data_IF_591438206210
#
_entry.id   IF_591438206210
#
_cell.length_a   1.000
_cell.length_b   1.000
_cell.length_c   1.000
_cell.angle_alpha   90.00
_cell.angle_beta   90.00
_cell.angle_gamma   90.00
#
_symmetry.space_group_name_H-M   'P 1'
#
loop_
_entity.id
_entity.type
_entity.pdbx_description
1 polymer ?
#
# COMPACT_ATOMS: atom_id res chain seq x y z
N UNK A 1 -13.00 -32.08 9.61
CA UNK A 1 -12.43 -32.05 10.70
C UNK A 1 -13.97 -32.65 11.66
N UNK A 2 -14.31 -33.62 11.43
CA UNK A 2 -15.86 -33.84 12.31
C UNK A 2 -15.49 -35.46 12.65
N UNK A 3 -15.04 -35.58 13.64
CA UNK A 3 -14.41 -36.80 14.77
C UNK A 3 -14.94 -36.71 16.21
N UNK A 4 -14.79 -35.67 16.37
CA UNK A 4 -15.27 -34.99 18.04
C UNK A 4 -16.49 -35.51 18.32
N UNK A 5 -17.46 -35.19 17.21
CA UNK A 5 -18.63 -35.02 18.06
C UNK A 5 -19.42 -36.31 18.02
N UNK A 6 -19.51 -36.89 16.80
CA UNK A 6 -19.53 -38.50 16.40
C UNK A 6 -18.86 -39.34 17.62
N UNK A 7 -17.48 -39.42 17.66
CA UNK A 7 -17.41 -39.90 18.71
C UNK A 7 -18.03 -39.99 20.17
N UNK A 8 -18.57 -38.67 20.69
CA UNK A 8 -19.18 -38.37 21.77
C UNK A 8 -20.64 -38.63 21.19
N UNK A 9 -21.06 -38.86 20.34
CA UNK A 9 -23.03 -39.52 20.37
C UNK A 9 -22.60 -40.73 20.50
N UNK A 10 -21.58 -41.71 19.77
CA UNK A 10 -21.53 -42.60 20.05
C UNK A 10 -21.26 -43.24 21.12
N UNK A 11 -20.87 -42.72 21.48
CA UNK A 11 -20.39 -42.83 23.28
C UNK A 11 -21.72 -42.77 24.06
N UNK A 12 -22.43 -41.52 23.97
CA UNK A 12 -23.57 -41.09 25.25
C UNK A 12 -24.81 -42.16 24.31
N UNK A 13 -24.62 -42.61 23.14
CA UNK A 13 -25.70 -43.33 22.42
C UNK A 13 -25.34 -45.01 22.78
N UNK A 14 -24.32 -45.60 23.03
CA UNK A 14 -23.61 -47.22 23.64
C UNK A 14 -24.36 -46.83 24.89
N UNK A 15 -24.22 -45.71 25.93
CA UNK A 15 -24.40 -45.60 27.60
C UNK A 15 -25.70 -45.07 28.36
N UNK A 16 -26.83 -44.99 27.10
CA UNK A 16 -28.03 -43.91 27.04
C UNK A 16 -28.68 -45.94 28.18
N UNK A 17 -28.35 -46.41 27.36
CA UNK A 17 -29.48 -47.80 27.95
C UNK A 17 -29.43 -48.40 29.20
N UNK A 18 -27.76 -48.64 29.31
CA UNK A 18 -27.57 -48.97 30.49
C UNK A 18 -28.31 -47.97 31.99
N UNK A 19 -28.81 -46.96 31.73
CA UNK A 19 -29.20 -45.82 32.69
C UNK A 19 -30.65 -46.13 32.98
N UNK A 20 -31.13 -46.51 34.57
CA UNK A 20 -32.20 -47.15 35.07
C UNK A 20 -33.16 -45.96 34.42
N UNK A 21 -34.41 -46.16 34.96
CA UNK A 21 -35.26 -45.24 34.02
C UNK A 21 -36.03 -43.79 34.66
N UNK A 22 -35.42 -43.54 36.32
CA UNK A 22 -35.20 -42.29 36.92
C UNK A 22 -34.01 -41.83 36.46
N UNK A 23 -32.57 -41.88 36.18
CA UNK A 23 -32.07 -41.08 36.26
C UNK A 23 -31.88 -40.88 34.32
N UNK A 24 -32.05 -41.65 33.11
CA UNK A 24 -32.64 -41.85 31.95
C UNK A 24 -33.66 -40.30 32.09
N UNK A 25 -34.55 -40.49 32.94
CA UNK A 25 -35.38 -39.22 32.65
C UNK A 25 -34.54 -37.38 33.18
N UNK A 26 -34.08 -37.52 34.07
CA UNK A 26 -33.28 -36.40 34.65
C UNK A 26 -32.02 -36.18 33.40
N UNK A 27 -31.41 -37.27 32.93
CA UNK A 27 -30.44 -36.70 31.26
C UNK A 27 -31.09 -36.30 30.54
N UNK A 28 -32.67 -36.76 30.08
CA UNK A 28 -33.37 -35.96 29.12
C UNK A 28 -33.17 -34.91 29.56
N UNK A 29 -33.70 -34.68 30.47
CA UNK A 29 -34.31 -33.21 31.22
C UNK A 29 -33.13 -31.76 30.95
N UNK A 30 -32.34 -33.15 31.85
CA UNK A 30 -30.97 -31.84 31.39
C UNK A 30 -30.37 -31.71 29.67
N UNK A 31 -30.68 -32.26 28.96
CA UNK A 31 -30.07 -32.34 27.28
C UNK A 31 -30.96 -31.50 26.65
N UNK A 32 -32.53 -31.34 27.38
CA UNK A 32 -33.68 -30.73 26.65
C UNK A 32 -33.25 -29.38 27.02
N UNK A 33 -33.32 -28.96 28.43
CA UNK A 33 -32.80 -27.42 29.10
C UNK A 33 -31.55 -27.13 28.23
N UNK A 34 -30.20 -27.91 27.44
CA UNK A 34 -28.96 -27.53 27.30
C UNK A 34 -29.37 -27.25 25.91
N UNK A 35 -30.22 -27.93 25.04
CA UNK A 35 -31.10 -27.84 23.85
C UNK A 35 -31.41 -26.39 23.55
N UNK A 36 -32.47 -26.30 24.85
CA UNK A 36 -32.73 -25.08 24.93
C UNK A 36 -31.92 -23.63 24.83
N UNK A 37 -30.96 -24.14 25.61
CA UNK A 37 -30.07 -22.66 25.63
C UNK A 37 -28.89 -22.69 24.73
N UNK A 38 -28.73 -23.60 24.17
CA UNK A 38 -28.02 -23.56 22.51
C UNK A 38 -28.65 -23.12 21.61
N UNK A 39 -29.83 -23.78 21.04
CA UNK A 39 -30.93 -22.93 20.28
C UNK A 39 -31.21 -21.37 21.14
N UNK A 40 -31.19 -21.18 22.50
CA UNK A 40 -31.27 -19.39 22.56
C UNK A 40 -29.80 -18.59 22.74
N UNK A 41 -29.10 -19.33 22.13
CA UNK A 41 -27.04 -18.40 22.55
C UNK A 41 -26.28 -18.66 21.73
N UNK A 42 -27.08 -19.73 20.31
CA UNK A 42 -26.43 -19.24 19.18
C UNK A 42 -27.26 -18.00 18.62
N UNK A 43 -26.30 -16.99 18.39
CA UNK A 43 -26.64 -15.91 16.84
C UNK A 43 -26.26 -16.83 16.01
N UNK A 44 -27.22 -17.13 15.21
CA UNK A 44 -27.54 -18.20 14.24
C UNK A 44 -27.88 -16.58 13.16
N UNK A 45 -26.89 -15.74 12.93
CA UNK A 45 -27.10 -14.70 11.98
C UNK A 45 -27.17 -15.60 10.51
N UNK A 46 -27.93 -16.31 9.50
CA UNK A 46 -28.04 -16.92 8.68
C UNK A 46 -27.07 -16.51 7.47
N UNK A 47 -26.79 -16.71 6.99
CA UNK A 47 -25.75 -16.89 5.57
C UNK A 47 -26.72 -15.72 4.70
N UNK A 48 -27.80 -16.22 4.65
CA UNK A 48 -29.07 -15.49 4.39
C UNK A 48 -29.57 -13.96 4.82
N UNK A 49 -29.07 -13.82 5.92
CA UNK A 49 -29.08 -12.63 6.78
C UNK A 49 -28.37 -11.08 6.24
N UNK A 50 -26.79 -12.19 6.65
CA UNK A 50 -25.67 -11.41 6.19
C UNK A 50 -25.96 -11.08 4.33
N UNK A 51 -26.60 -11.70 3.78
CA UNK A 51 -26.41 -11.36 2.18
C UNK A 51 -27.37 -10.25 1.41
N UNK A 52 -28.27 -10.39 2.43
CA UNK A 52 -29.91 -9.68 2.12
C UNK A 52 -29.13 -8.63 3.16
N UNK A 53 -28.48 -8.15 3.89
CA UNK A 53 -28.00 -7.02 4.60
C UNK A 53 -26.69 -6.47 3.47
N UNK A 54 -25.80 -7.35 3.27
CA UNK A 54 -24.75 -6.66 2.26
C UNK A 54 -25.06 -5.69 1.29
N UNK A 55 -26.85 -6.57 0.33
CA UNK A 55 -27.16 -6.17 -0.46
C UNK A 55 -27.85 -4.76 -0.02
N UNK A 56 -28.01 -4.59 0.88
CA UNK A 56 -28.81 -3.46 1.78
C UNK A 56 -28.13 -2.75 1.80
N UNK A 57 -26.64 -2.99 1.65
CA UNK A 57 -25.43 -1.61 1.56
C UNK A 57 -25.14 -1.15 0.49
N UNK A 58 -25.72 0.15 0.27
CA UNK A 58 -25.22 0.81 -1.06
C UNK A 58 -23.45 1.62 -0.88
N UNK A 59 -22.96 0.46 -1.35
CA UNK A 59 -21.13 0.99 -0.70
C UNK A 59 -21.22 1.86 -1.76
N UNK A 60 -21.76 2.57 -2.70
CA UNK A 60 -21.30 3.70 -3.63
C UNK A 60 -21.73 4.77 -3.67
N UNK A 61 -22.56 5.20 -2.84
CA UNK A 61 -23.53 6.42 -2.65
C UNK A 61 -23.25 7.02 -0.81
N UNK A 62 -23.45 5.80 0.01
CA UNK A 62 -23.22 6.60 1.32
C UNK A 62 -21.91 7.33 1.33
N UNK A 63 -22.17 8.06 2.01
CA UNK A 63 -20.72 8.96 2.88
C UNK A 63 -20.21 8.49 4.06
N UNK A 64 -19.38 8.83 4.69
CA UNK A 64 -18.42 8.37 5.91
C UNK A 64 -19.21 8.25 7.13
N UNK A 65 -20.13 9.25 6.94
CA UNK A 65 -20.60 9.72 7.93
C UNK A 65 -22.06 8.38 8.40
N UNK A 66 -22.61 8.65 7.28
CA UNK A 66 -23.57 7.38 7.22
C UNK A 66 -23.43 6.10 7.58
N UNK A 67 -21.90 5.44 7.16
CA UNK A 67 -21.50 4.52 7.50
C UNK A 67 -21.36 4.12 8.75
N UNK A 68 -20.57 5.04 9.73
CA UNK A 68 -20.21 5.54 11.02
C UNK A 68 -21.59 5.54 11.51
N UNK A 69 -22.54 5.65 11.39
CA UNK A 69 -24.04 5.59 11.90
C UNK A 69 -24.83 4.58 11.95
N UNK A 70 -24.38 3.58 10.73
CA UNK A 70 -24.96 1.91 11.06
C UNK A 70 -24.30 0.85 11.67
N UNK A 71 -22.82 1.80 12.38
CA UNK A 71 -22.17 0.66 13.44
C UNK A 71 -22.93 0.92 14.52
N UNK A 72 -22.88 -0.24 15.28
CA UNK A 72 -23.31 -0.41 16.69
C UNK A 72 -22.42 0.02 17.21
N UNK A 73 -22.38 0.81 18.94
CA UNK A 73 -21.55 1.48 19.58
C UNK A 73 -21.08 0.42 19.88
N UNK A 74 -20.97 -0.97 20.30
CA UNK A 74 -19.40 -1.79 20.39
C UNK A 74 -18.69 -2.00 19.40
N UNK A 75 -19.28 -1.74 17.97
CA UNK A 75 -18.03 -1.92 16.97
C UNK A 75 -17.40 -0.04 16.92
N UNK A 76 -18.39 0.61 16.77
CA UNK A 76 -17.66 2.05 16.95
C UNK A 76 -16.47 1.98 18.13
N UNK A 77 -16.67 0.96 19.36
CA UNK A 77 -15.48 0.94 20.47
C UNK A 77 -14.01 0.38 20.44
N UNK A 78 -15.04 -0.64 19.49
CA UNK A 78 -13.82 -2.05 18.99
C UNK A 78 -12.99 -0.71 17.36
N UNK A 79 -13.78 -0.48 16.73
CA UNK A 79 -12.68 0.55 15.46
C UNK A 79 -11.94 1.48 16.25
N UNK A 80 -12.51 2.42 17.65
CA UNK A 80 -12.15 3.31 18.23
C UNK A 80 -10.52 2.83 19.30
N UNK A 81 -10.48 1.61 19.69
CA UNK A 81 -9.36 0.98 20.45
C UNK A 81 -8.98 0.50 19.68
N UNK A 82 -8.90 -0.06 18.50
CA UNK A 82 -7.83 -0.86 17.52
C UNK A 82 -7.20 0.80 16.58
N UNK A 83 -7.63 1.62 16.47
CA UNK A 83 -7.33 2.99 15.88
C UNK A 83 -6.18 3.51 16.89
N UNK A 84 -6.57 3.60 17.63
CA UNK A 84 -5.49 4.06 18.85
C UNK A 84 -4.23 2.87 18.88
N UNK A 85 -4.28 1.85 19.19
CA UNK A 85 -3.10 0.82 19.17
C UNK A 85 -2.78 0.63 17.59
N UNK A 86 -3.16 1.01 16.83
CA UNK A 86 -2.25 1.44 15.36
C UNK A 86 -3.05 0.91 13.97
N UNK A 87 -2.91 0.12 13.12
CA UNK A 87 -3.94 0.03 12.13
C UNK A 87 -4.58 -1.06 12.49
N UNK A 88 -5.91 -0.89 12.31
CA UNK A 88 -6.55 -2.17 12.48
C UNK A 88 -5.64 -3.58 12.28
N UNK A 89 -6.54 -4.38 12.73
CA UNK A 89 -6.13 -6.39 12.71
C UNK A 89 -6.61 -6.57 11.60
N UNK A 90 -7.48 -6.00 11.21
CA UNK A 90 -8.19 -6.33 9.81
C UNK A 90 -7.71 -5.82 8.74
N UNK A 91 -6.82 -4.57 8.82
CA UNK A 91 -6.40 -4.25 7.42
C UNK A 91 -5.22 -5.05 7.30
N UNK A 92 -5.17 -5.75 5.76
CA UNK A 92 -3.77 -6.51 5.45
C UNK A 92 -2.80 -5.08 5.12
N UNK A 93 -1.91 -4.82 6.03
CA UNK A 93 -0.62 -4.08 6.24
C UNK A 93 0.03 -3.90 4.78
N UNK A 94 -0.16 -2.88 3.58
CA UNK A 94 0.05 -3.17 2.32
C UNK A 94 1.95 -2.74 2.36
N UNK A 95 2.85 -3.65 2.09
CA UNK A 95 3.95 -3.56 1.46
C UNK A 95 4.52 -2.96 0.78
N UNK A 96 5.17 -1.83 0.56
CA UNK A 96 5.92 -1.38 -1.01
C UNK A 96 6.72 -2.21 -1.24
N UNK A 97 6.75 -2.37 -2.50
CA UNK A 97 7.13 -3.53 -3.39
C UNK A 97 8.83 -3.04 -3.32
N UNK A 98 9.61 -1.93 -2.90
CA UNK A 98 10.60 -1.73 -2.66
C UNK A 98 11.45 -2.18 -1.28
N UNK A 99 10.55 -2.47 -0.34
CA UNK A 99 11.08 -2.96 0.94
C UNK A 99 11.38 -4.46 0.89
N UNK A 100 11.19 -4.78 -0.19
CA UNK A 100 11.66 -6.07 -0.49
C UNK A 100 13.17 -5.98 -0.51
N UNK A 101 14.22 -6.61 0.33
CA UNK A 101 15.64 -6.37 0.11
C UNK A 101 15.94 -7.08 -0.71
N UNK A 102 16.97 -6.87 -1.75
CA UNK A 102 17.62 -7.36 -2.60
C UNK A 102 18.51 -8.77 -1.54
N UNK A 103 18.57 -10.02 -2.44
CA UNK A 103 19.32 -10.76 -1.52
C UNK A 103 20.77 -11.10 -2.35
N UNK A 104 21.79 -10.54 -1.79
CA UNK A 104 22.68 -10.74 -2.61
C UNK A 104 23.15 -11.83 -3.18
N UNK A 105 23.47 -11.50 -4.60
CA UNK A 105 24.19 -12.47 -5.65
C UNK A 105 24.31 -13.96 -5.14
N UNK A 106 25.21 -13.98 -4.26
CA UNK A 106 26.03 -14.38 -3.43
C UNK A 106 25.25 -15.96 -3.26
N UNK A 107 24.35 -15.65 -2.93
CA UNK A 107 22.92 -17.25 -2.08
C UNK A 107 22.12 -17.52 -3.19
N UNK A 108 22.16 -17.30 -4.41
CA UNK A 108 21.18 -17.95 -5.51
C UNK A 108 21.03 -19.21 -4.76
N UNK A 109 21.13 -20.26 -4.20
CA UNK A 109 20.26 -21.40 -4.04
C UNK A 109 19.29 -21.10 -3.46
N UNK A 110 18.38 -21.52 -4.62
CA UNK A 110 16.75 -22.02 -4.43
C UNK A 110 15.78 -21.17 -3.55
N UNK A 111 16.27 -19.73 -3.22
CA UNK A 111 15.00 -18.85 -2.64
C UNK A 111 14.53 -18.21 -3.84
N UNK A 112 12.91 -18.47 -3.94
CA UNK A 112 12.27 -17.71 -4.78
C UNK A 112 12.25 -16.27 -4.68
N UNK A 113 13.19 -15.20 -4.24
CA UNK A 113 12.57 -14.05 -4.39
C UNK A 113 11.48 -13.33 -5.14
N UNK A 114 10.24 -13.04 -4.60
CA UNK A 114 9.09 -12.41 -5.24
C UNK A 114 9.32 -11.86 -6.33
N UNK A 115 9.96 -11.52 -7.31
CA UNK A 115 10.29 -10.90 -8.25
C UNK A 115 8.72 -10.60 -9.14
N UNK A 116 7.78 -11.27 -8.87
CA UNK A 116 6.62 -11.00 -9.30
C UNK A 116 5.72 -9.57 -8.98
N UNK A 117 6.33 -9.37 -7.41
CA UNK A 117 6.09 -7.78 -6.73
C UNK A 117 6.72 -6.53 -7.58
N UNK A 118 7.77 -6.98 -8.16
CA UNK A 118 8.50 -5.22 -8.92
C UNK A 118 8.05 -5.56 -10.32
N UNK A 119 7.53 -3.99 -10.09
CA UNK A 119 6.64 -3.18 -11.58
C UNK A 119 7.49 -3.73 -12.97
N UNK A 120 6.84 -4.69 -13.89
CA UNK A 120 7.83 -4.89 -15.38
C UNK A 120 7.02 -4.73 -15.95
N UNK A 121 8.03 -3.11 -16.69
CA UNK A 121 7.36 -2.57 -18.24
C UNK A 121 8.21 -2.83 -19.30
N UNK A 122 8.12 -3.35 -20.14
CA UNK A 122 8.87 -3.00 -21.51
C UNK A 122 8.33 -1.34 -22.21
N UNK A 123 9.68 -0.70 -21.91
CA UNK A 123 9.23 0.81 -22.17
C UNK A 123 10.54 0.74 -23.96
N UNK A 124 9.88 1.11 -24.93
CA UNK A 124 11.02 2.02 -26.32
C UNK A 124 11.36 2.42 -25.83
N UNK A 125 12.82 2.87 -25.67
CA UNK A 125 14.09 3.92 -24.94
C UNK A 125 14.31 4.55 -26.07
N UNK A 126 14.52 5.67 -26.57
CA UNK A 126 15.08 6.23 -27.43
C UNK A 126 17.26 6.38 -26.94
N UNK A 127 18.25 6.14 -28.01
CA UNK A 127 19.34 6.05 -27.14
C UNK A 127 19.30 7.73 -26.60
N UNK A 128 20.04 7.40 -25.39
CA UNK A 128 20.39 9.00 -24.53
C UNK A 128 21.66 10.02 -24.97
N UNK A 129 22.52 9.62 -25.73
CA UNK A 129 23.34 10.42 -26.16
C UNK A 129 22.55 11.60 -27.58
N UNK A 130 21.57 11.11 -27.99
CA UNK A 130 20.71 11.64 -29.55
C UNK A 130 19.61 13.13 -28.43
N UNK A 131 19.40 12.21 -26.84
CA UNK A 131 18.52 13.88 -25.90
C UNK A 131 19.45 14.63 -25.18
N UNK A 132 20.52 14.39 -24.69
CA UNK A 132 21.32 15.80 -24.13
C UNK A 132 22.30 15.42 -23.71
N UNK A 133 23.19 16.32 -23.27
CA UNK A 133 24.58 16.19 -22.37
C UNK A 133 24.62 16.32 -20.65
N UNK A 134 23.59 17.33 -20.49
CA UNK A 134 23.16 17.14 -18.97
C UNK A 134 22.36 16.16 -18.24
N UNK A 135 23.22 15.60 -17.58
CA UNK A 135 22.71 14.76 -16.01
C UNK A 135 21.62 15.18 -15.65
N UNK A 136 20.68 14.23 -15.78
CA UNK A 136 19.68 14.42 -14.94
C UNK A 136 19.43 14.32 -13.05
N UNK A 137 18.79 14.95 -12.64
CA UNK A 137 18.53 14.76 -11.00
C UNK A 137 17.69 14.07 -10.38
N UNK A 138 18.10 12.91 -9.77
CA UNK A 138 17.11 11.72 -9.40
C UNK A 138 16.30 11.65 -8.49
N UNK A 139 16.01 13.45 -7.96
CA UNK A 139 15.03 13.85 -7.25
C UNK A 139 13.81 13.55 -6.88
N UNK A 140 12.45 12.93 -8.15
CA UNK A 140 11.55 12.87 -8.38
C UNK A 140 10.37 12.29 -7.84
N UNK A 141 11.24 10.79 -7.13
CA UNK A 141 10.58 9.77 -6.52
C UNK A 141 9.80 9.93 -5.26
N UNK A 142 9.59 11.35 -4.82
CA UNK A 142 8.98 11.49 -3.69
C UNK A 142 7.62 11.19 -3.88
N UNK A 143 6.97 12.07 -4.71
CA UNK A 143 5.54 12.32 -5.18
C UNK A 143 4.94 11.10 -5.23
N UNK A 144 6.03 10.32 -6.12
CA UNK A 144 5.63 8.67 -6.50
C UNK A 144 5.45 7.56 -4.96
N UNK A 145 6.21 7.64 -4.05
CA UNK A 145 6.65 7.15 -2.92
C UNK A 145 5.10 7.61 -2.04
N UNK A 146 5.16 8.92 -1.88
CA UNK A 146 3.84 9.68 -1.20
C UNK A 146 2.50 9.18 -2.09
N UNK A 147 2.21 9.05 -2.90
CA UNK A 147 0.90 8.71 -3.16
C UNK A 147 0.77 7.12 -3.13
N UNK A 148 1.68 6.39 -4.12
CA UNK A 148 1.40 4.91 -3.25
C UNK A 148 1.35 4.64 -2.13
N UNK A 149 1.56 5.17 -1.27
CA UNK A 149 1.36 5.26 0.49
C UNK A 149 -0.23 5.47 0.68
N UNK A 150 -0.36 6.44 0.23
CA UNK A 150 -1.49 7.34 0.39
C UNK A 150 -2.73 6.60 0.38
N UNK A 151 -2.64 5.76 -0.89
CA UNK A 151 -3.31 4.45 -1.29
C UNK A 151 -3.32 3.32 -1.24
N UNK A 152 -2.53 2.49 -0.23
CA UNK A 152 -1.76 1.41 0.18
C UNK A 152 -1.81 0.63 -1.11
N UNK A 153 -1.12 1.35 -2.47
CA UNK A 153 -0.49 0.46 -3.57
C UNK A 153 -1.60 0.38 -4.71
N UNK A 154 -3.04 0.51 -4.06
CA UNK A 154 -4.66 0.11 -4.89
C UNK A 154 -5.39 1.25 -5.27
N UNK A 155 -5.36 1.66 -5.99
CA UNK A 155 -6.12 3.00 -6.58
C UNK A 155 -5.96 2.77 -8.29
N UNK A 156 -7.03 3.64 -9.12
CA UNK A 156 -7.31 3.75 -10.01
C UNK A 156 -6.37 4.60 -11.00
N UNK A 157 -5.68 4.40 -11.87
CA UNK A 157 -4.34 5.35 -12.22
C UNK A 157 -4.89 6.69 -12.36
N UNK A 158 -5.69 7.14 -12.68
CA UNK A 158 -6.11 8.45 -13.13
C UNK A 158 -5.75 9.38 -11.48
N UNK A 159 -6.41 8.64 -10.50
CA UNK A 159 -6.15 9.80 -9.14
C UNK A 159 -4.87 9.55 -8.61
N UNK A 160 -4.14 8.60 -8.87
CA UNK A 160 -2.92 8.67 -8.47
C UNK A 160 -1.75 9.67 -9.81
N UNK A 161 -2.14 9.49 -10.61
CA UNK A 161 -1.29 10.24 -12.14
C UNK A 161 -1.47 11.80 -11.91
N UNK A 162 -2.91 12.22 -11.31
CA UNK A 162 -3.41 13.18 -10.87
C UNK A 162 -2.27 13.69 -9.36
N UNK A 163 -2.22 13.02 -8.43
CA UNK A 163 -1.49 13.28 -7.00
C UNK A 163 -0.22 13.67 -7.57
N UNK A 164 0.44 12.60 -8.33
CA UNK A 164 1.59 12.52 -8.70
C UNK A 164 2.14 13.73 -9.34
N UNK A 165 1.37 14.15 -10.57
CA UNK A 165 1.52 15.07 -11.29
C UNK A 165 1.78 16.77 -10.40
N UNK A 166 0.49 17.03 -9.70
CA UNK A 166 0.47 17.95 -8.58
C UNK A 166 1.41 17.84 -7.51
N UNK A 167 2.05 17.22 -6.69
CA UNK A 167 2.80 16.93 -5.74
C UNK A 167 4.57 17.19 -6.68
N UNK A 168 4.87 16.92 -7.94
CA UNK A 168 5.27 16.67 -8.91
C UNK A 168 5.93 17.97 -9.01
N UNK A 169 6.67 19.09 -8.62
CA UNK A 169 7.00 19.94 -9.87
C UNK A 169 8.02 19.85 -10.87
N UNK A 170 8.94 18.99 -10.84
CA UNK A 170 9.78 18.47 -11.62
C UNK A 170 8.97 17.72 -12.76
N UNK A 171 7.59 16.92 -12.88
CA UNK A 171 6.84 15.90 -13.45
C UNK A 171 5.95 16.97 -14.27
N UNK A 172 5.28 17.94 -13.11
CA UNK A 172 3.85 18.83 -13.39
C UNK A 172 3.92 19.85 -13.97
N UNK A 173 5.14 20.26 -13.96
CA UNK A 173 6.03 21.53 -15.09
C UNK A 173 6.97 21.36 -15.62
N UNK A 174 6.98 22.78 -16.89
CA UNK A 174 7.98 22.01 -17.38
C UNK A 174 9.53 22.44 -16.76
N UNK A 175 9.61 22.84 -15.58
CA UNK A 175 10.90 23.00 -14.27
C UNK A 175 11.33 21.85 -14.47
N UNK A 176 12.42 21.31 -15.27
CA UNK A 176 13.45 19.87 -14.86
C UNK A 176 14.45 20.12 -13.96
N UNK A 177 14.91 21.41 -13.82
CA UNK A 177 16.14 21.81 -13.04
C UNK A 177 15.23 22.27 -11.93
N UNK A 178 14.39 21.87 -11.34
CA UNK A 178 13.65 22.75 -10.20
C UNK A 178 14.15 22.97 -8.92
N UNK A 179 15.21 22.32 -8.95
CA UNK A 179 15.99 22.24 -6.97
C UNK A 179 16.91 22.64 -7.74
N UNK A 180 18.08 23.07 -7.06
CA UNK A 180 19.56 23.43 -6.71
C UNK A 180 20.40 22.48 -5.76
N UNK A 181 19.57 21.70 -4.58
CA UNK A 181 19.69 20.66 -3.48
C UNK A 181 18.96 19.53 -3.36
N UNK A 182 19.16 18.48 -2.97
CA UNK A 182 18.59 17.48 -2.74
C UNK A 182 17.96 17.71 -1.86
N UNK A 183 18.60 18.52 -0.73
CA UNK A 183 17.57 19.05 0.89
C UNK A 183 16.48 19.89 0.01
N UNK A 184 16.94 21.11 -0.74
CA UNK A 184 15.65 22.00 -0.99
C UNK A 184 14.36 21.14 -1.98
N UNK A 185 15.10 19.93 -2.75
CA UNK A 185 13.91 18.89 -3.15
C UNK A 185 13.00 18.51 -2.22
N UNK A 186 13.63 18.34 -1.34
CA UNK A 186 12.81 17.17 0.13
C UNK A 186 12.05 18.28 1.26
N UNK A 187 12.89 19.17 1.21
CA UNK A 187 12.09 20.62 1.55
C UNK A 187 10.72 20.63 0.79
N UNK A 188 10.96 21.08 -0.58
CA UNK A 188 10.12 21.30 -1.61
C UNK A 188 8.78 20.27 -1.41
N UNK A 189 9.43 19.56 -1.56
CA UNK A 189 8.47 17.63 -1.55
C UNK A 189 7.22 17.80 -0.46
N UNK A 190 7.75 18.10 0.72
CA UNK A 190 7.39 17.79 1.94
C UNK A 190 6.00 19.22 2.43
N UNK A 191 6.79 20.21 1.86
CA UNK A 191 5.69 21.70 2.09
C UNK A 191 4.80 21.22 0.73
N UNK A 192 4.97 20.87 -0.40
CA UNK A 192 3.87 20.50 -1.01
C UNK A 192 3.14 19.43 -1.01
N UNK A 193 3.44 18.36 0.07
CA UNK A 193 2.65 17.40 0.71
C UNK A 193 1.52 17.91 1.68
N UNK A 194 2.13 18.71 2.67
CA UNK A 194 1.11 19.70 4.14
C UNK A 194 0.25 20.79 3.45
N UNK A 195 0.85 21.33 2.73
CA UNK A 195 0.12 22.58 1.90
C UNK A 195 -0.98 22.47 0.76
N UNK A 196 -0.87 20.57 0.57
CA UNK A 196 -2.12 20.31 -0.63
C UNK A 196 -3.47 19.88 0.01
N UNK A 197 -4.41 20.77 -0.72
CA UNK A 197 -5.64 20.24 0.35
C UNK A 197 -6.51 18.96 0.14
N UNK A 198 -6.06 18.45 -0.77
CA UNK A 198 -6.27 17.06 -1.22
C UNK A 198 -5.42 15.86 -0.74
N UNK A 199 -4.10 16.42 -0.84
CA UNK A 199 -3.14 14.82 -0.59
C UNK A 199 -2.57 15.44 0.83
N UNK A 200 -2.85 16.29 1.69
CA UNK A 200 -2.28 16.64 2.91
C UNK A 200 -3.40 15.45 3.90
N UNK A 201 -1.53 14.65 4.49
CA UNK A 201 -1.70 13.78 5.08
C UNK A 201 -1.49 14.47 7.38
N UNK A 202 -0.22 14.36 7.21
CA UNK A 202 0.27 13.99 8.27
C UNK A 202 1.55 14.77 8.11
N UNK A 203 2.12 15.75 8.77
CA UNK A 203 3.95 16.15 8.86
C UNK A 203 4.89 14.93 9.36
N UNK A 204 4.35 14.00 10.13
CA UNK A 204 5.62 13.16 10.13
C UNK A 204 5.04 12.18 8.91
N UNK A 205 3.96 11.63 8.36
CA UNK A 205 3.62 10.93 6.89
C UNK A 205 4.69 11.12 5.85
N UNK A 206 4.69 13.11 5.76
CA UNK A 206 5.36 13.81 4.62
C UNK A 206 6.81 13.36 4.69
N UNK A 207 7.20 13.44 6.41
CA UNK A 207 8.72 13.64 6.86
C UNK A 207 9.29 11.78 6.38
N UNK A 208 8.32 11.03 6.90
CA UNK A 208 8.91 9.12 7.03
C UNK A 208 8.82 8.77 5.15
N UNK A 209 8.34 9.86 4.49
CA UNK A 209 8.29 9.30 3.26
C UNK A 209 9.72 9.77 2.37
N UNK A 210 10.54 10.46 3.15
CA UNK A 210 12.00 10.31 2.47
C UNK A 210 12.75 9.03 2.77
N UNK A 211 12.08 8.11 4.00
CA UNK A 211 12.96 7.03 4.44
C UNK A 211 12.64 6.45 3.01
N UNK A 212 11.92 6.24 2.52
CA UNK A 212 11.30 5.58 0.94
C UNK A 212 11.98 5.65 -0.23
N UNK A 213 11.64 7.03 -0.20
CA UNK A 213 12.52 7.48 -1.17
C UNK A 213 13.96 7.15 -1.43
N UNK A 214 14.73 7.00 -0.15
CA UNK A 214 15.97 6.91 0.34
C UNK A 214 15.68 5.34 -0.07
N UNK A 215 15.16 4.19 0.19
CA UNK A 215 15.13 2.75 -0.07
C UNK A 215 14.92 2.50 -1.15
N UNK A 216 14.26 3.63 -2.34
CA UNK A 216 14.01 3.33 -4.25
C UNK A 216 15.32 3.83 -4.56
N UNK A 217 16.15 4.95 -4.11
CA UNK A 217 17.60 5.19 -4.63
C UNK A 217 18.10 4.31 -4.06
N UNK A 218 18.30 3.40 -3.50
CA UNK A 218 19.40 2.77 -2.73
C UNK A 218 19.64 1.37 -4.05
N UNK A 219 18.86 1.38 -5.04
CA UNK A 219 19.19 -0.04 -6.08
C UNK A 219 18.98 0.29 -7.34
N UNK A 220 19.73 0.54 -7.88
CA UNK A 220 19.54 1.05 -9.53
C UNK A 220 18.52 0.38 -10.31
N UNK A 221 18.26 -1.14 -9.78
CA UNK A 221 17.04 -1.53 -9.93
C UNK A 221 15.79 -1.26 -9.55
N UNK A 222 15.55 -0.81 -8.56
CA UNK A 222 14.63 -0.32 -7.64
C UNK A 222 14.40 0.99 -8.80
N UNK A 223 15.11 2.24 -8.71
CA UNK A 223 15.18 3.26 -9.20
C UNK A 223 14.12 2.82 -11.02
N UNK A 224 15.08 2.09 -11.41
CA UNK A 224 14.68 1.25 -12.77
C UNK A 224 13.15 1.20 -12.51
N UNK A 225 12.83 0.05 -12.13
CA UNK A 225 11.11 -0.14 -11.48
C UNK A 225 10.32 0.77 -11.18
N UNK A 226 10.69 1.59 -10.30
CA UNK A 226 9.92 3.08 -9.63
C UNK A 226 9.48 3.72 -11.01
N UNK A 227 10.45 4.31 -11.67
CA UNK A 227 9.97 4.76 -13.22
C UNK A 227 9.82 4.23 -13.81
N UNK A 228 9.59 2.67 -14.38
CA UNK A 228 8.30 2.04 -14.78
C UNK A 228 7.15 1.92 -15.00
N UNK A 229 7.30 1.80 -13.44
CA UNK A 229 5.63 1.80 -12.45
C UNK A 229 4.97 3.35 -12.94
N UNK A 230 6.03 4.30 -12.59
CA UNK A 230 5.12 5.79 -12.80
C UNK A 230 5.31 5.65 -14.04
N UNK A 231 5.78 5.45 -15.17
CA UNK A 231 5.77 5.63 -16.45
C UNK A 231 4.40 5.21 -16.91
N UNK A 232 3.87 3.89 -16.13
CA UNK A 232 2.88 3.07 -16.77
C UNK A 232 1.29 3.18 -15.91
N UNK A 233 1.63 4.14 -14.99
CA UNK A 233 0.11 4.87 -13.88
C UNK A 233 -0.01 6.01 -14.76
N UNK A 234 1.21 6.91 -15.21
CA UNK A 234 0.77 7.50 -16.25
C UNK A 234 0.24 7.48 -17.56
N UNK A 235 0.78 6.74 -18.34
CA UNK A 235 0.44 6.14 -19.20
C UNK A 235 -0.74 5.45 -19.39
N UNK A 236 -1.24 5.03 -18.58
CA UNK A 236 -2.47 4.25 -18.38
C UNK A 236 -3.82 5.03 -18.30
N UNK A 237 -3.55 6.47 -17.45
CA UNK A 237 -4.25 7.02 -16.46
C UNK A 237 -5.27 7.76 -17.87
N UNK A 238 -6.69 8.01 -17.99
CA UNK A 238 -7.86 8.74 -18.34
C UNK A 238 -7.72 9.89 -17.80
N UNK A 239 -6.87 10.65 -17.76
CA UNK A 239 -6.58 12.14 -17.62
C UNK A 239 -7.38 13.23 -18.19
N UNK A 240 -8.29 14.06 -17.47
CA UNK A 240 -8.69 15.64 -18.22
C UNK A 240 -8.06 16.10 -19.48
N UNK A 241 -8.28 16.93 -20.35
CA UNK A 241 -7.75 17.70 -21.18
C UNK A 241 -6.14 18.51 -20.66
N UNK A 242 -6.54 18.98 -19.82
CA UNK A 242 -5.17 19.59 -19.12
C UNK A 242 -4.25 18.81 -18.62
N UNK A 243 -4.56 17.48 -17.58
CA UNK A 243 -3.86 16.91 -17.45
C UNK A 243 -3.03 15.93 -17.65
N UNK A 244 -3.38 15.32 -19.57
CA UNK A 244 -3.12 14.81 -20.30
C UNK A 244 -2.12 15.39 -21.12
N UNK A 245 -1.72 16.80 -21.30
CA UNK A 245 -1.05 17.61 -21.76
C UNK A 245 0.66 17.62 -21.29
N UNK A 246 0.54 18.05 -19.76
CA UNK A 246 1.12 17.98 -18.15
C UNK A 246 1.71 16.26 -18.63
N UNK A 247 0.81 15.31 -18.41
CA UNK A 247 1.54 13.49 -18.59
C UNK A 247 1.71 13.18 -19.51
N UNK A 248 1.39 14.19 -20.78
CA UNK A 248 2.49 14.07 -22.12
C UNK A 248 3.90 14.16 -21.88
N UNK A 249 4.02 15.15 -21.11
CA UNK A 249 5.54 15.73 -21.04
C UNK A 249 6.11 15.39 -19.79
N UNK A 250 5.57 14.74 -19.10
CA UNK A 250 6.20 13.70 -17.75
C UNK A 250 6.86 12.49 -18.53
N UNK A 251 5.74 11.76 -19.06
CA UNK A 251 6.27 10.37 -19.73
C UNK A 251 7.75 10.93 -20.79
N UNK A 252 7.27 12.01 -21.26
CA UNK A 252 9.38 12.36 -21.81
C UNK A 252 10.29 12.25 -20.79
N UNK A 253 9.96 13.40 -20.04
CA UNK A 253 11.01 12.64 -18.93
C UNK A 253 11.30 11.81 -18.16
N UNK A 254 10.28 10.93 -17.84
CA UNK A 254 10.35 9.57 -17.62
C UNK A 254 11.05 9.02 -18.62
N UNK A 255 11.01 8.69 -20.04
CA UNK A 255 11.79 8.27 -21.11
C UNK A 255 13.14 8.93 -20.91
N UNK A 256 13.30 9.71 -20.79
CA UNK A 256 14.70 10.80 -20.28
C UNK A 256 15.61 9.90 -19.60
N UNK A 257 15.24 9.78 -18.23
CA UNK A 257 15.63 9.43 -16.90
C UNK A 257 15.70 7.39 -17.44
N UNK A 258 14.53 7.38 -17.82
CA UNK A 258 15.33 5.73 -17.84
C UNK A 258 16.07 5.40 -18.88
N UNK A 259 16.58 6.52 -20.26
CA UNK A 259 17.44 6.27 -21.10
C UNK A 259 18.83 6.76 -20.03
N UNK A 260 18.83 7.51 -19.55
CA UNK A 260 19.84 7.59 -18.86
C UNK A 260 20.22 6.52 -17.33
N UNK A 261 19.45 6.22 -16.71
CA UNK A 261 19.75 4.97 -15.89
C UNK A 261 20.35 3.61 -17.08
N UNK A 262 20.00 3.62 -17.88
CA UNK A 262 20.49 2.06 -18.68
C UNK A 262 22.09 2.65 -19.31
N UNK A 263 22.41 4.37 -19.04
CA UNK A 263 23.98 4.59 -19.33
C UNK A 263 24.68 4.40 -18.31
N UNK A 264 24.24 4.18 -16.74
CA UNK A 264 25.18 4.46 -15.53
C UNK A 264 25.23 2.84 -15.62
N UNK A 265 26.94 2.76 -15.60
CA UNK A 265 27.52 1.21 -14.99
C UNK A 265 27.31 1.73 -13.33
N UNK A 266 27.08 0.27 -12.44
CA UNK A 266 27.05 0.49 -11.29
C UNK A 266 27.61 1.18 -10.24
N UNK A 267 29.04 2.09 -10.86
CA UNK A 267 30.21 2.67 -10.06
C UNK A 267 29.64 4.19 -10.23
N UNK A 268 29.45 4.38 -11.24
CA UNK A 268 28.56 5.48 -11.49
C UNK A 268 27.22 5.99 -10.86
N UNK A 269 26.49 5.12 -11.14
CA UNK A 269 25.27 5.09 -10.01
C UNK A 269 25.38 5.50 -8.40
N UNK A 270 26.91 4.60 -7.85
CA UNK A 270 27.29 4.36 -6.57
C UNK A 270 27.80 5.73 -6.14
N UNK A 271 28.29 6.25 -7.26
CA UNK A 271 28.93 7.66 -6.99
C UNK A 271 27.87 8.76 -6.78
N UNK A 272 26.88 8.73 -7.75
CA UNK A 272 26.01 9.35 -8.05
C UNK A 272 25.04 9.69 -6.70
N UNK A 273 24.92 8.31 -6.36
CA UNK A 273 23.98 7.94 -4.81
C UNK A 273 24.30 8.56 -4.04
N UNK A 274 26.07 8.45 -3.64
CA UNK A 274 26.78 8.82 -2.44
C UNK A 274 27.02 10.40 -2.54
N UNK A 275 26.98 10.75 -3.73
CA UNK A 275 27.12 12.65 -3.79
C UNK A 275 25.69 13.05 -3.21
N UNK A 276 24.71 12.40 -3.56
CA UNK A 276 22.95 12.49 -3.31
C UNK A 276 23.36 12.19 -1.82
N UNK A 277 23.44 10.99 -1.17
CA UNK A 277 23.02 11.06 0.19
C UNK A 277 24.48 12.13 0.97
N UNK A 278 25.41 12.45 0.72
CA UNK A 278 26.55 13.64 1.14
C UNK A 278 25.72 14.79 1.41
N UNK A 279 25.25 15.13 0.64
CA UNK A 279 24.33 16.42 0.47
C UNK A 279 23.16 16.51 1.10
N UNK A 280 22.63 15.30 1.42
CA UNK A 280 21.63 15.58 2.91
C UNK A 280 22.53 15.43 3.83
N UNK A 281 23.16 14.59 4.54
CA UNK A 281 23.68 14.35 5.93
C UNK A 281 24.20 16.08 5.88
N UNK A 282 25.26 16.30 5.07
CA UNK A 282 25.89 17.82 5.42
C UNK A 282 25.44 18.95 5.67
N UNK A 283 23.66 18.78 5.25
CA UNK A 283 23.18 20.06 5.97
C UNK A 283 22.48 19.65 7.39
N UNK A 284 22.15 18.24 7.37
CA UNK A 284 21.50 18.00 8.91
C UNK A 284 22.58 18.25 9.99
N UNK A 285 24.01 18.26 10.12
CA UNK A 285 24.80 18.93 11.02
C UNK A 285 24.82 19.96 11.03
N UNK A 286 24.50 20.84 9.93
CA UNK A 286 24.59 22.19 9.89
C UNK A 286 23.61 22.88 10.66
N UNK A 287 22.16 22.02 10.91
CA UNK A 287 20.98 22.43 11.40
C UNK A 287 20.60 22.20 12.66
N UNK A 288 21.55 21.76 13.56
CA UNK A 288 21.50 21.15 14.91
C UNK A 288 22.66 22.48 15.80
#
# INVERSE_FOLDING_TARGET
>A
MSCSEEFYKQQINKHLPLVEGSDKQKVMEMLKRAEEVYEGSGSECDEDDIEEWFNSLDLNNKNIEEWWDLLTEEEKIIFANEMQSGAPSFLEEWKPWWTIVPVPESKIEKTTIEHEKIPKRDIKLTPFEQLTSRKPKINDRYAYAYIKRLYNGEYENEEMAEGILQLSVVLGTSKVFAYESVHDAFEHCIYSSNNNPEYKVSNVVSQNTITHVMKLLSHPDFVIASLKDLYGILEDAKLRKEGRRTALLALRKLEFYLSFMNTLDFFEFSKHLRDLQRSHKTKEEIAL
#
